data_IF_484881049548
#
_entry.id   IF_484881049548
#
_cell.length_a   1.000
_cell.length_b   1.000
_cell.length_c   1.000
_cell.angle_alpha   90.00
_cell.angle_beta   90.00
_cell.angle_gamma   90.00
#
_symmetry.space_group_name_H-M   'P 1'
#
loop_
_entity.id
_entity.type
_entity.pdbx_description
1 polymer ?
2 polymer ?
3 non-polymer ?
4 non-polymer ?
5 water ?
#
# COMPACT_ATOMS: atom_id res chain seq x y z
N UNK A 7 23.87 -10.91 12.44
CA UNK A 7 23.20 -11.31 11.21
C UNK A 7 21.73 -10.87 11.16
N UNK A 8 21.05 -10.89 12.32
CA UNK A 8 19.67 -10.40 12.34
C UNK A 8 19.63 -8.91 12.03
N UNK A 9 20.62 -8.17 12.56
CA UNK A 9 20.76 -6.76 12.17
C UNK A 9 20.94 -6.64 10.67
N UNK A 10 21.65 -7.60 10.07
CA UNK A 10 21.85 -7.57 8.63
C UNK A 10 20.54 -7.78 7.88
N UNK A 11 19.70 -8.71 8.36
CA UNK A 11 18.42 -8.92 7.69
C UNK A 11 17.60 -7.63 7.73
N UNK A 12 17.56 -6.99 8.91
CA UNK A 12 16.82 -5.73 9.06
C UNK A 12 17.37 -4.65 8.15
N UNK A 13 18.69 -4.55 8.08
CA UNK A 13 19.27 -3.51 7.24
C UNK A 13 19.00 -3.78 5.76
N UNK A 14 19.13 -5.03 5.33
CA UNK A 14 18.88 -5.39 3.93
C UNK A 14 17.43 -5.12 3.56
N UNK A 15 16.49 -5.40 4.47
CA UNK A 15 15.08 -5.11 4.17
C UNK A 15 14.82 -3.60 4.11
N UNK A 16 15.41 -2.82 5.04
CA UNK A 16 15.31 -1.36 5.00
C UNK A 16 15.87 -0.80 3.71
N UNK A 17 17.04 -1.29 3.30
CA UNK A 17 17.65 -0.78 2.07
C UNK A 17 16.78 -1.10 0.85
N UNK A 18 16.18 -2.30 0.83
CA UNK A 18 15.31 -2.70 -0.28
C UNK A 18 14.07 -1.80 -0.34
N UNK A 19 13.58 -1.39 0.83
CA UNK A 19 12.44 -0.49 0.89
C UNK A 19 12.79 0.90 0.35
N UNK A 20 13.92 1.46 0.82
CA UNK A 20 14.32 2.77 0.32
C UNK A 20 14.57 2.75 -1.19
N UNK A 21 15.08 1.64 -1.73
CA UNK A 21 15.37 1.59 -3.16
C UNK A 21 14.10 1.51 -3.99
N UNK A 22 13.08 0.80 -3.50
CA UNK A 22 11.99 0.39 -4.37
C UNK A 22 10.71 1.17 -4.24
N UNK A 23 10.53 1.94 -3.18
CA UNK A 23 9.32 2.76 -3.05
C UNK A 23 9.62 4.21 -3.37
N UNK A 24 8.77 4.81 -4.24
CA UNK A 24 9.03 6.20 -4.62
C UNK A 24 8.78 7.15 -3.46
N UNK A 25 7.88 6.76 -2.56
CA UNK A 25 7.53 7.55 -1.40
C UNK A 25 8.01 6.80 -0.17
N UNK A 26 8.64 7.53 0.74
CA UNK A 26 8.90 6.99 2.06
C UNK A 26 8.50 8.05 3.06
N UNK A 27 8.60 7.70 4.32
CA UNK A 27 7.95 8.53 5.31
C UNK A 27 8.71 9.85 5.50
N UNK A 28 10.04 9.79 5.41
CA UNK A 28 10.83 11.02 5.46
C UNK A 28 10.49 11.94 4.29
N UNK A 29 10.47 11.38 3.07
CA UNK A 29 10.14 12.19 1.89
C UNK A 29 8.76 12.80 2.03
N UNK A 30 7.79 12.03 2.54
CA UNK A 30 6.43 12.52 2.69
C UNK A 30 6.36 13.63 3.72
N UNK A 31 7.07 13.47 4.84
CA UNK A 31 7.03 14.50 5.88
C UNK A 31 7.69 15.80 5.43
N UNK A 32 8.74 15.71 4.61
CA UNK A 32 9.34 16.94 4.08
C UNK A 32 8.30 17.70 3.27
N UNK A 33 7.53 17.00 2.45
CA UNK A 33 6.52 17.66 1.63
C UNK A 33 5.41 18.25 2.49
N UNK A 34 4.89 17.45 3.42
CA UNK A 34 3.77 17.89 4.25
C UNK A 34 4.15 19.00 5.22
N UNK A 35 5.45 19.24 5.45
CA UNK A 35 5.88 20.30 6.35
C UNK A 35 5.87 21.67 5.67
N UNK A 36 6.04 21.72 4.36
CA UNK A 36 6.02 22.99 3.64
C UNK A 36 7.34 23.73 3.67
N UNK A 40 10.38 23.86 -3.95
CA UNK A 40 10.43 23.19 -5.25
C UNK A 40 9.33 22.13 -5.36
N UNK A 41 8.55 22.20 -6.44
CA UNK A 41 7.53 21.20 -6.73
C UNK A 41 6.49 21.12 -5.60
N UNK A 42 6.03 22.26 -5.05
CA UNK A 42 5.10 22.17 -3.91
C UNK A 42 3.79 21.53 -4.32
N UNK A 43 3.09 20.86 -3.39
CA UNK A 43 1.91 20.10 -3.79
C UNK A 43 0.73 21.00 -4.07
N UNK A 44 0.03 20.70 -5.16
CA UNK A 44 -1.18 21.41 -5.48
C UNK A 44 -2.32 20.85 -4.64
N UNK A 45 -3.09 21.73 -3.99
CA UNK A 45 -4.14 21.29 -3.07
C UNK A 45 -5.44 21.09 -3.82
N UNK A 46 -6.00 19.89 -3.72
CA UNK A 46 -7.27 19.52 -4.31
C UNK A 46 -8.28 19.46 -3.17
N UNK A 47 -9.19 20.45 -3.12
CA UNK A 47 -10.16 20.55 -2.04
C UNK A 47 -11.58 20.71 -2.56
N UNK A 48 -11.77 20.78 -3.86
CA UNK A 48 -13.09 20.99 -4.45
C UNK A 48 -13.00 20.65 -5.94
N UNK A 49 -14.13 20.77 -6.65
CA UNK A 49 -14.13 20.36 -8.05
C UNK A 49 -13.28 21.27 -8.91
N UNK A 50 -13.31 22.59 -8.67
CA UNK A 50 -12.46 23.48 -9.43
C UNK A 50 -11.00 23.05 -9.33
N UNK A 51 -10.53 22.80 -8.11
CA UNK A 51 -9.12 22.46 -7.97
C UNK A 51 -8.82 21.02 -8.41
N UNK A 52 -9.77 20.09 -8.29
CA UNK A 52 -9.58 18.80 -8.95
C UNK A 52 -9.30 18.98 -10.43
N UNK A 53 -10.15 19.76 -11.12
CA UNK A 53 -10.02 19.89 -12.56
C UNK A 53 -8.70 20.56 -12.92
N UNK A 54 -8.31 21.58 -12.16
CA UNK A 54 -7.01 22.21 -12.38
C UNK A 54 -5.88 21.20 -12.22
N UNK A 55 -5.90 20.43 -11.12
CA UNK A 55 -4.84 19.44 -10.88
C UNK A 55 -4.77 18.40 -12.00
N UNK A 56 -5.92 17.92 -12.44
CA UNK A 56 -5.94 16.95 -13.52
C UNK A 56 -5.24 17.47 -14.76
N UNK A 57 -5.50 18.72 -15.13
CA UNK A 57 -4.88 19.29 -16.34
C UNK A 57 -3.36 19.42 -16.19
N UNK A 58 -2.85 19.61 -14.97
CA UNK A 58 -1.41 19.74 -14.81
C UNK A 58 -0.71 18.42 -14.46
N UNK A 59 -1.37 17.52 -13.74
CA UNK A 59 -0.71 16.30 -13.26
C UNK A 59 -1.10 15.01 -13.96
N UNK A 60 -2.28 14.94 -14.60
CA UNK A 60 -2.67 13.73 -15.35
C UNK A 60 -3.31 14.24 -16.64
N UNK A 61 -2.59 15.14 -17.30
CA UNK A 61 -3.14 15.82 -18.46
C UNK A 61 -3.71 14.83 -19.47
N UNK A 62 -2.98 13.74 -19.73
CA UNK A 62 -3.40 12.76 -20.74
C UNK A 62 -4.78 12.19 -20.41
N UNK A 63 -5.11 12.09 -19.11
CA UNK A 63 -6.39 11.53 -18.71
C UNK A 63 -7.57 12.36 -19.18
N UNK A 64 -7.43 13.69 -19.22
CA UNK A 64 -8.55 14.57 -19.51
C UNK A 64 -8.38 15.33 -20.83
N UNK A 65 -7.50 14.86 -21.72
CA UNK A 65 -7.26 15.57 -22.97
C UNK A 65 -8.40 15.38 -23.99
N UNK A 66 -9.61 15.09 -23.54
CA UNK A 66 -10.72 14.77 -24.45
C UNK A 66 -12.04 15.30 -23.90
N UNK A 70 -16.48 13.39 -20.32
CA UNK A 70 -15.12 13.04 -19.89
C UNK A 70 -15.17 11.98 -18.80
N UNK A 71 -16.40 11.58 -18.47
CA UNK A 71 -16.69 10.70 -17.34
C UNK A 71 -16.78 11.52 -16.05
N UNK A 72 -17.64 11.10 -15.14
CA UNK A 72 -17.85 11.83 -13.90
C UNK A 72 -16.54 11.99 -13.13
N UNK A 73 -16.44 13.10 -12.38
CA UNK A 73 -15.23 13.37 -11.61
C UNK A 73 -14.87 12.20 -10.69
N UNK A 74 -15.89 11.61 -10.08
CA UNK A 74 -15.66 10.48 -9.17
C UNK A 74 -15.01 9.31 -9.89
N UNK A 75 -15.41 9.07 -11.14
CA UNK A 75 -14.85 7.96 -11.90
C UNK A 75 -13.41 8.27 -12.33
N UNK A 76 -13.13 9.53 -12.71
CA UNK A 76 -11.75 9.91 -12.99
C UNK A 76 -10.89 9.77 -11.76
N UNK A 77 -11.43 10.15 -10.58
CA UNK A 77 -10.64 10.00 -9.36
C UNK A 77 -10.36 8.52 -9.08
N UNK A 78 -11.39 7.68 -9.21
CA UNK A 78 -11.20 6.25 -8.99
C UNK A 78 -10.19 5.67 -9.98
N UNK A 79 -10.18 6.16 -11.23
CA UNK A 79 -9.14 5.74 -12.17
C UNK A 79 -7.74 6.06 -11.65
N UNK A 80 -7.55 7.28 -11.13
CA UNK A 80 -6.26 7.65 -10.58
C UNK A 80 -5.92 6.82 -9.36
N UNK A 81 -6.93 6.48 -8.55
CA UNK A 81 -6.69 5.57 -7.44
C UNK A 81 -6.11 4.26 -7.94
N UNK A 82 -6.74 3.68 -8.96
CA UNK A 82 -6.29 2.40 -9.48
C UNK A 82 -4.90 2.50 -10.08
N UNK A 83 -4.64 3.57 -10.82
CA UNK A 83 -3.31 3.72 -11.39
C UNK A 83 -2.26 3.78 -10.28
N UNK A 84 -2.56 4.46 -9.17
CA UNK A 84 -1.63 4.48 -8.05
C UNK A 84 -1.42 3.07 -7.51
N UNK A 85 -2.51 2.31 -7.38
CA UNK A 85 -2.36 0.93 -6.87
C UNK A 85 -1.51 0.10 -7.82
N UNK A 86 -1.71 0.23 -9.13
CA UNK A 86 -0.92 -0.57 -10.07
C UNK A 86 0.56 -0.25 -9.91
N UNK A 87 0.89 1.03 -9.83
CA UNK A 87 2.29 1.41 -9.61
C UNK A 87 2.82 0.85 -8.29
N UNK A 88 2.02 0.90 -7.22
CA UNK A 88 2.52 0.41 -5.93
C UNK A 88 2.68 -1.11 -5.95
N UNK A 89 1.84 -1.83 -6.71
CA UNK A 89 2.03 -3.28 -6.84
C UNK A 89 3.37 -3.59 -7.50
N UNK A 90 3.77 -2.80 -8.51
CA UNK A 90 5.07 -2.99 -9.13
C UNK A 90 6.18 -2.74 -8.13
N UNK A 91 6.04 -1.68 -7.33
CA UNK A 91 7.05 -1.39 -6.33
C UNK A 91 7.14 -2.50 -5.30
N UNK A 92 5.99 -3.05 -4.89
CA UNK A 92 5.97 -4.11 -3.89
C UNK A 92 6.57 -5.41 -4.44
N UNK A 93 6.35 -5.68 -5.74
CA UNK A 93 6.93 -6.88 -6.36
C UNK A 93 8.45 -6.78 -6.38
N UNK A 94 8.97 -5.61 -6.71
CA UNK A 94 10.42 -5.43 -6.71
C UNK A 94 10.97 -5.48 -5.30
N UNK A 95 10.26 -4.86 -4.35
CA UNK A 95 10.65 -4.97 -2.96
C UNK A 95 10.67 -6.41 -2.51
N UNK A 96 9.62 -7.17 -2.84
CA UNK A 96 9.56 -8.56 -2.40
C UNK A 96 10.74 -9.34 -2.94
N UNK A 97 11.07 -9.11 -4.21
CA UNK A 97 12.19 -9.83 -4.81
C UNK A 97 13.50 -9.54 -4.11
N UNK A 98 13.58 -8.43 -3.38
CA UNK A 98 14.79 -8.11 -2.63
C UNK A 98 14.73 -8.52 -1.17
N UNK A 99 13.62 -9.09 -0.71
CA UNK A 99 13.53 -9.57 0.67
C UNK A 99 14.38 -10.82 0.75
N UNK A 100 15.41 -10.86 1.61
CA UNK A 100 16.25 -12.07 1.66
C UNK A 100 15.42 -13.33 1.81
N UNK A 101 15.62 -14.29 0.88
CA UNK A 101 14.92 -15.57 0.90
C UNK A 101 13.69 -15.64 0.03
N UNK A 102 13.13 -14.49 -0.37
CA UNK A 102 11.88 -14.52 -1.14
C UNK A 102 12.10 -15.19 -2.48
N UNK A 103 13.23 -14.91 -3.12
CA UNK A 103 13.53 -15.48 -4.44
C UNK A 103 13.79 -16.98 -4.39
N UNK A 104 14.03 -17.56 -3.22
CA UNK A 104 14.18 -19.01 -3.10
C UNK A 104 12.85 -19.73 -2.97
N UNK A 105 11.75 -19.02 -2.87
CA UNK A 105 10.44 -19.66 -2.84
C UNK A 105 10.03 -20.11 -4.22
N UNK A 106 9.12 -21.08 -4.25
CA UNK A 106 8.48 -21.47 -5.50
C UNK A 106 7.86 -20.25 -6.16
N UNK A 107 8.10 -20.11 -7.48
CA UNK A 107 7.57 -18.97 -8.21
C UNK A 107 6.07 -18.80 -8.00
N UNK A 108 5.32 -19.90 -7.99
CA UNK A 108 3.87 -19.78 -7.80
C UNK A 108 3.53 -19.33 -6.38
N UNK A 109 4.32 -19.73 -5.39
CA UNK A 109 4.10 -19.22 -4.05
C UNK A 109 4.42 -17.74 -3.98
N UNK A 110 5.47 -17.30 -4.69
CA UNK A 110 5.75 -15.87 -4.76
C UNK A 110 4.53 -15.10 -5.26
N UNK A 111 3.88 -15.60 -6.31
CA UNK A 111 2.68 -14.94 -6.85
C UNK A 111 1.57 -14.90 -5.81
N UNK A 112 1.35 -16.02 -5.13
CA UNK A 112 0.31 -16.10 -4.11
C UNK A 112 0.56 -15.10 -2.99
N UNK A 113 1.81 -15.03 -2.51
CA UNK A 113 2.09 -14.10 -1.42
C UNK A 113 1.83 -12.66 -1.86
N UNK A 114 2.23 -12.32 -3.10
CA UNK A 114 1.96 -10.96 -3.58
C UNK A 114 0.45 -10.76 -3.70
N UNK A 115 -0.26 -11.74 -4.27
CA UNK A 115 -1.69 -11.57 -4.50
C UNK A 115 -2.41 -11.17 -3.22
N UNK A 116 -2.16 -11.89 -2.14
CA UNK A 116 -2.85 -11.68 -0.88
C UNK A 116 -2.23 -10.60 -0.01
N UNK A 117 -0.99 -10.19 -0.29
CA UNK A 117 -0.35 -9.23 0.56
C UNK A 117 -0.34 -7.81 0.04
N UNK A 118 -0.42 -7.57 -1.29
CA UNK A 118 -0.17 -6.20 -1.76
C UNK A 118 -1.15 -5.19 -1.19
N UNK A 119 -2.45 -5.50 -1.09
CA UNK A 119 -3.34 -4.42 -0.63
C UNK A 119 -3.20 -4.18 0.87
N UNK A 120 -2.89 -5.21 1.66
CA UNK A 120 -2.54 -4.95 3.06
C UNK A 120 -1.33 -4.03 3.14
N UNK A 121 -0.32 -4.29 2.33
CA UNK A 121 0.87 -3.43 2.33
C UNK A 121 0.53 -2.03 1.80
N UNK A 122 -0.30 -1.94 0.75
CA UNK A 122 -0.70 -0.65 0.20
C UNK A 122 -1.31 0.23 1.29
N UNK A 123 -2.29 -0.30 2.04
CA UNK A 123 -2.98 0.54 3.02
C UNK A 123 -2.10 0.84 4.23
N UNK A 124 -1.21 -0.09 4.60
CA UNK A 124 -0.22 0.23 5.65
C UNK A 124 0.66 1.40 5.22
N UNK A 125 1.23 1.34 4.00
CA UNK A 125 2.11 2.40 3.53
C UNK A 125 1.38 3.69 3.19
N UNK A 126 0.09 3.61 2.81
CA UNK A 126 -0.66 4.82 2.55
C UNK A 126 -0.65 5.74 3.76
N UNK A 127 -0.59 5.16 4.96
CA UNK A 127 -0.58 5.97 6.17
C UNK A 127 0.55 6.99 6.15
N UNK A 128 1.69 6.63 5.55
CA UNK A 128 2.82 7.55 5.52
C UNK A 128 2.56 8.83 4.73
N UNK A 129 1.57 8.85 3.84
CA UNK A 129 1.28 10.07 3.07
C UNK A 129 -0.03 10.70 3.51
N UNK A 130 -0.60 10.24 4.62
CA UNK A 130 -1.84 10.75 5.15
C UNK A 130 -1.60 11.56 6.41
N UNK A 131 -2.34 12.66 6.54
CA UNK A 131 -2.53 13.26 7.86
C UNK A 131 -4.04 13.42 8.07
N UNK A 132 -4.41 14.04 9.19
CA UNK A 132 -5.84 14.12 9.50
C UNK A 132 -6.62 14.94 8.48
N UNK A 133 -5.94 15.77 7.67
CA UNK A 133 -6.63 16.64 6.73
C UNK A 133 -6.60 16.16 5.28
N UNK A 134 -5.77 15.18 4.93
CA UNK A 134 -5.70 14.80 3.54
C UNK A 134 -4.49 13.91 3.28
N UNK A 135 -4.18 13.73 1.99
CA UNK A 135 -3.14 12.79 1.61
C UNK A 135 -2.38 13.26 0.37
N UNK A 136 -1.10 12.87 0.30
CA UNK A 136 -0.30 13.15 -0.89
C UNK A 136 -0.64 12.17 -2.00
N UNK A 137 -0.73 12.70 -3.22
CA UNK A 137 -1.04 11.93 -4.42
C UNK A 137 -0.10 12.36 -5.54
N UNK A 138 -0.08 11.58 -6.62
CA UNK A 138 0.66 11.93 -7.84
C UNK A 138 2.14 12.21 -7.55
N UNK A 139 2.80 11.23 -6.93
CA UNK A 139 4.25 11.28 -6.70
C UNK A 139 4.62 12.50 -5.88
N UNK A 140 3.76 12.81 -4.90
CA UNK A 140 4.01 13.92 -3.98
C UNK A 140 3.66 15.30 -4.49
N UNK A 141 3.04 15.41 -5.67
CA UNK A 141 2.79 16.71 -6.27
C UNK A 141 1.36 17.20 -6.08
N UNK A 142 0.49 16.39 -5.50
CA UNK A 142 -0.84 16.85 -5.12
C UNK A 142 -1.14 16.48 -3.68
N UNK A 143 -2.03 17.26 -3.06
CA UNK A 143 -2.50 16.97 -1.71
C UNK A 143 -4.02 17.05 -1.80
N UNK A 144 -4.70 15.90 -1.67
CA UNK A 144 -6.15 15.88 -1.80
C UNK A 144 -6.76 15.82 -0.41
N UNK A 145 -7.77 16.67 -0.15
CA UNK A 145 -8.25 16.77 1.21
C UNK A 145 -9.21 15.64 1.55
N UNK A 146 -9.16 15.26 2.83
CA UNK A 146 -10.03 14.22 3.35
C UNK A 146 -11.49 14.61 3.21
N UNK A 147 -11.80 15.89 3.46
CA UNK A 147 -13.19 16.36 3.32
C UNK A 147 -13.66 16.30 1.89
N UNK A 148 -12.79 16.64 0.93
CA UNK A 148 -13.20 16.54 -0.47
C UNK A 148 -13.53 15.11 -0.85
N UNK A 149 -12.69 14.14 -0.41
CA UNK A 149 -13.01 12.76 -0.74
C UNK A 149 -14.32 12.31 -0.10
N UNK A 150 -14.62 12.78 1.11
CA UNK A 150 -15.88 12.48 1.75
C UNK A 150 -17.05 13.12 1.02
N UNK A 151 -16.79 14.16 0.25
CA UNK A 151 -17.85 14.93 -0.40
C UNK A 151 -18.33 14.29 -1.70
N UNK A 152 -17.60 13.30 -2.22
CA UNK A 152 -17.89 12.67 -3.50
C UNK A 152 -19.22 11.93 -3.43
N UNK A 153 -19.85 11.73 -4.58
CA UNK A 153 -21.09 10.97 -4.54
C UNK A 153 -20.82 9.52 -4.13
N UNK A 154 -21.82 8.93 -3.49
CA UNK A 154 -21.74 7.50 -3.19
C UNK A 154 -21.67 6.71 -4.50
N UNK A 155 -20.92 5.60 -4.53
CA UNK A 155 -20.18 4.97 -3.45
C UNK A 155 -18.74 5.46 -3.27
N UNK A 156 -18.35 6.46 -4.05
CA UNK A 156 -16.93 6.78 -4.14
C UNK A 156 -16.42 7.49 -2.90
N UNK A 157 -17.30 8.22 -2.21
CA UNK A 157 -16.93 8.84 -0.94
C UNK A 157 -16.64 7.81 0.14
N UNK A 158 -16.95 6.54 -0.11
CA UNK A 158 -16.76 5.49 0.90
C UNK A 158 -15.41 4.80 0.79
N UNK A 159 -14.62 5.10 -0.25
CA UNK A 159 -13.35 4.39 -0.45
C UNK A 159 -12.32 4.77 0.61
N UNK A 160 -12.04 6.06 0.73
CA UNK A 160 -10.83 6.44 1.44
C UNK A 160 -11.02 6.62 2.94
N UNK A 161 -12.22 6.94 3.41
CA UNK A 161 -12.31 7.28 4.82
C UNK A 161 -11.88 6.14 5.76
N UNK A 162 -12.21 4.87 5.53
CA UNK A 162 -11.68 3.84 6.43
C UNK A 162 -10.17 3.75 6.40
N UNK A 163 -9.57 4.11 5.27
CA UNK A 163 -8.11 4.13 5.17
C UNK A 163 -7.52 5.27 5.98
N UNK A 164 -8.17 6.44 5.96
CA UNK A 164 -7.76 7.51 6.88
C UNK A 164 -7.90 7.07 8.34
N UNK A 165 -9.01 6.39 8.68
CA UNK A 165 -9.21 5.95 10.05
C UNK A 165 -8.10 5.00 10.49
N UNK A 166 -7.75 4.04 9.62
CA UNK A 166 -6.64 3.16 9.94
C UNK A 166 -5.36 3.95 10.12
N UNK A 167 -5.10 4.88 9.19
CA UNK A 167 -3.83 5.60 9.18
C UNK A 167 -3.66 6.49 10.39
N UNK A 168 -4.73 7.10 10.92
CA UNK A 168 -4.54 8.00 12.05
C UNK A 168 -4.04 7.24 13.27
N UNK A 169 -4.59 6.05 13.52
CA UNK A 169 -4.12 5.24 14.64
C UNK A 169 -2.76 4.61 14.34
N UNK A 170 -2.53 4.20 13.09
CA UNK A 170 -1.23 3.63 12.74
C UNK A 170 -0.13 4.67 12.90
N UNK A 171 -0.40 5.91 12.46
CA UNK A 171 0.60 6.96 12.54
C UNK A 171 0.88 7.36 13.98
N UNK A 172 -0.09 7.17 14.87
CA UNK A 172 0.13 7.48 16.28
C UNK A 172 1.16 6.55 16.91
N UNK A 173 1.44 5.41 16.26
CA UNK A 173 2.53 4.53 16.69
C UNK A 173 3.91 5.13 16.43
N UNK A 174 4.01 6.20 15.64
CA UNK A 174 5.28 6.87 15.33
C UNK A 174 6.35 5.90 14.84
N UNK A 175 5.96 4.99 13.94
CA UNK A 175 6.95 4.16 13.28
C UNK A 175 7.78 5.00 12.32
N UNK A 176 9.00 4.55 12.07
CA UNK A 176 9.80 5.15 11.00
C UNK A 176 9.99 4.12 9.89
N UNK A 177 10.67 4.55 8.82
CA UNK A 177 10.85 3.69 7.65
C UNK A 177 11.55 2.37 8.01
N UNK A 178 12.46 2.38 9.00
CA UNK A 178 13.12 1.12 9.36
C UNK A 178 12.13 0.12 9.96
N UNK A 179 11.15 0.61 10.71
CA UNK A 179 10.08 -0.25 11.22
C UNK A 179 9.15 -0.70 10.10
N UNK A 180 8.74 0.25 9.26
CA UNK A 180 7.69 -0.03 8.30
C UNK A 180 8.18 -1.03 7.27
N UNK A 181 9.46 -0.93 6.87
CA UNK A 181 10.04 -1.89 5.93
C UNK A 181 9.90 -3.31 6.45
N UNK A 182 10.20 -3.53 7.75
CA UNK A 182 10.07 -4.87 8.31
C UNK A 182 8.60 -5.29 8.43
N UNK A 183 7.73 -4.34 8.76
CA UNK A 183 6.30 -4.62 8.84
C UNK A 183 5.75 -5.07 7.50
N UNK A 184 6.12 -4.35 6.43
CA UNK A 184 5.64 -4.71 5.09
C UNK A 184 6.22 -6.06 4.66
N UNK A 185 7.49 -6.30 4.97
CA UNK A 185 8.03 -7.63 4.69
C UNK A 185 7.24 -8.72 5.40
N UNK A 186 6.86 -8.50 6.65
CA UNK A 186 6.10 -9.49 7.39
C UNK A 186 4.72 -9.72 6.78
N UNK A 187 4.07 -8.65 6.31
CA UNK A 187 2.80 -8.78 5.60
C UNK A 187 2.94 -9.69 4.39
N UNK A 188 4.00 -9.46 3.60
CA UNK A 188 4.15 -10.24 2.37
C UNK A 188 4.45 -11.70 2.68
N UNK A 189 5.28 -11.96 3.68
CA UNK A 189 5.75 -13.30 3.97
C UNK A 189 4.86 -13.94 5.04
N UNK A 190 3.61 -14.18 4.65
CA UNK A 190 2.57 -14.73 5.52
C UNK A 190 2.33 -16.16 5.09
N UNK A 191 2.57 -17.10 6.02
CA UNK A 191 2.39 -18.50 5.71
C UNK A 191 0.96 -18.99 5.65
N UNK A 192 -0.05 -18.21 6.07
CA UNK A 192 -1.41 -18.71 6.04
C UNK A 192 -2.22 -18.22 4.84
N UNK A 193 -1.57 -17.77 3.78
CA UNK A 193 -2.34 -17.37 2.61
C UNK A 193 -2.93 -18.61 1.93
N UNK A 194 -4.11 -18.47 1.32
CA UNK A 194 -4.74 -19.61 0.66
C UNK A 194 -3.91 -20.12 -0.52
N UNK A 195 -3.80 -21.44 -0.62
CA UNK A 195 -3.23 -22.01 -1.82
C UNK A 195 -1.73 -22.07 -1.90
N UNK A 196 -1.01 -21.81 -0.80
CA UNK A 196 0.43 -21.92 -0.80
C UNK A 196 0.84 -23.39 -0.94
N UNK A 197 1.92 -23.62 -1.69
CA UNK A 197 2.43 -24.97 -1.93
C UNK A 197 3.37 -25.44 -0.84
N UNK A 198 4.20 -24.54 -0.31
CA UNK A 198 5.23 -24.88 0.66
C UNK A 198 4.99 -24.09 1.95
N UNK A 199 3.90 -24.42 2.65
CA UNK A 199 3.51 -23.65 3.84
C UNK A 199 4.63 -23.64 4.87
N UNK A 200 5.20 -24.81 5.14
CA UNK A 200 6.23 -24.87 6.18
C UNK A 200 7.39 -23.94 5.89
N UNK A 201 7.88 -23.94 4.65
CA UNK A 201 9.01 -23.10 4.31
C UNK A 201 8.67 -21.63 4.45
N UNK A 202 7.47 -21.24 4.03
CA UNK A 202 7.06 -19.84 4.14
C UNK A 202 6.88 -19.47 5.61
N UNK A 203 6.32 -20.38 6.42
CA UNK A 203 6.22 -20.12 7.85
C UNK A 203 7.58 -19.89 8.48
N UNK A 204 8.59 -20.67 8.10
CA UNK A 204 9.91 -20.43 8.66
C UNK A 204 10.52 -19.12 8.20
N UNK A 205 10.37 -18.78 6.92
CA UNK A 205 10.87 -17.49 6.46
C UNK A 205 10.19 -16.35 7.22
N UNK A 206 8.87 -16.44 7.34
CA UNK A 206 8.10 -15.43 8.07
C UNK A 206 8.60 -15.33 9.51
N UNK A 207 8.82 -16.48 10.15
CA UNK A 207 9.28 -16.46 11.53
C UNK A 207 10.58 -15.68 11.65
N UNK A 208 11.49 -15.84 10.68
CA UNK A 208 12.74 -15.09 10.72
C UNK A 208 12.51 -13.60 10.62
N UNK A 209 11.63 -13.17 9.73
CA UNK A 209 11.38 -11.75 9.57
C UNK A 209 10.66 -11.19 10.79
N UNK A 210 9.68 -11.93 11.32
CA UNK A 210 8.97 -11.49 12.51
C UNK A 210 9.91 -11.41 13.71
N UNK A 211 10.88 -12.35 13.79
CA UNK A 211 11.88 -12.32 14.86
C UNK A 211 12.70 -11.03 14.81
N UNK A 212 13.15 -10.68 13.60
CA UNK A 212 13.91 -9.45 13.43
C UNK A 212 13.04 -8.22 13.73
N UNK A 213 11.76 -8.24 13.30
CA UNK A 213 10.87 -7.13 13.63
C UNK A 213 10.73 -6.95 15.14
N UNK A 214 10.51 -8.05 15.87
CA UNK A 214 10.36 -7.96 17.33
C UNK A 214 11.61 -7.34 17.95
N UNK A 215 12.79 -7.83 17.57
CA UNK A 215 14.01 -7.28 18.15
C UNK A 215 14.22 -5.83 17.75
N UNK A 216 13.95 -5.48 16.48
CA UNK A 216 14.11 -4.12 16.02
C UNK A 216 13.21 -3.18 16.79
N UNK A 217 11.95 -3.57 17.00
CA UNK A 217 11.05 -2.69 17.74
C UNK A 217 11.52 -2.50 19.18
N UNK A 218 12.00 -3.58 19.80
CA UNK A 218 12.54 -3.46 21.15
C UNK A 218 13.65 -2.42 21.22
N UNK A 219 14.52 -2.39 20.22
CA UNK A 219 15.64 -1.44 20.24
C UNK A 219 15.21 -0.04 19.82
N UNK A 220 14.39 0.06 18.77
CA UNK A 220 14.07 1.36 18.20
C UNK A 220 12.97 2.10 18.95
N UNK A 221 12.18 1.39 19.75
CA UNK A 221 11.06 1.97 20.48
C UNK A 221 11.08 1.45 21.91
N UNK A 222 12.11 1.84 22.68
CA UNK A 222 12.24 1.32 24.05
C UNK A 222 11.17 1.81 24.99
N UNK A 223 10.37 2.78 24.58
CA UNK A 223 9.34 3.37 25.41
C UNK A 223 8.01 2.63 25.35
N UNK A 224 7.82 1.70 24.41
CA UNK A 224 6.49 1.11 24.18
C UNK A 224 6.61 -0.42 24.23
N UNK A 225 6.34 -0.99 25.42
CA UNK A 225 6.58 -2.42 25.59
C UNK A 225 5.57 -3.28 24.85
N UNK A 226 4.49 -2.68 24.36
CA UNK A 226 3.47 -3.42 23.62
C UNK A 226 3.57 -3.20 22.11
N UNK A 227 4.63 -2.55 21.62
CA UNK A 227 4.58 -2.15 20.21
C UNK A 227 4.51 -3.37 19.29
N UNK A 228 5.22 -4.45 19.61
CA UNK A 228 5.16 -5.62 18.73
C UNK A 228 3.75 -6.23 18.68
N UNK A 229 3.08 -6.51 19.80
CA UNK A 229 1.71 -7.03 19.68
C UNK A 229 0.74 -6.02 19.07
N UNK A 230 0.94 -4.71 19.29
CA UNK A 230 0.14 -3.71 18.58
C UNK A 230 0.24 -3.91 17.08
N UNK A 231 1.46 -4.16 16.59
CA UNK A 231 1.63 -4.31 15.14
C UNK A 231 1.08 -5.64 14.65
N UNK A 232 1.22 -6.72 15.44
CA UNK A 232 0.53 -7.96 15.06
C UNK A 232 -0.96 -7.70 14.88
N UNK A 233 -1.56 -6.89 15.77
CA UNK A 233 -2.99 -6.60 15.62
C UNK A 233 -3.26 -5.76 14.38
N UNK A 234 -2.37 -4.80 14.09
CA UNK A 234 -2.56 -4.01 12.87
C UNK A 234 -2.55 -4.89 11.63
N UNK A 235 -1.73 -5.95 11.61
CA UNK A 235 -1.76 -6.86 10.47
C UNK A 235 -3.14 -7.49 10.31
N UNK A 236 -3.73 -7.92 11.43
CA UNK A 236 -5.06 -8.50 11.38
C UNK A 236 -6.08 -7.45 10.96
N UNK A 237 -5.97 -6.23 11.48
CA UNK A 237 -6.86 -5.15 11.09
C UNK A 237 -6.79 -4.90 9.59
N UNK A 238 -5.58 -4.94 9.02
CA UNK A 238 -5.42 -4.71 7.59
C UNK A 238 -6.11 -5.80 6.77
N UNK A 239 -6.09 -7.05 7.24
CA UNK A 239 -6.82 -8.09 6.49
C UNK A 239 -8.29 -7.74 6.38
N UNK A 240 -8.89 -7.33 7.49
CA UNK A 240 -10.29 -6.95 7.47
C UNK A 240 -10.51 -5.72 6.61
N UNK A 241 -9.60 -4.74 6.70
CA UNK A 241 -9.71 -3.56 5.86
C UNK A 241 -9.72 -3.93 4.39
N UNK A 242 -8.90 -4.91 3.99
CA UNK A 242 -8.84 -5.29 2.59
C UNK A 242 -10.09 -6.05 2.17
N UNK A 243 -10.58 -6.97 3.02
CA UNK A 243 -11.82 -7.67 2.67
C UNK A 243 -12.94 -6.67 2.43
N UNK A 244 -13.05 -5.69 3.31
CA UNK A 244 -14.09 -4.69 3.15
C UNK A 244 -13.87 -3.84 1.91
N UNK A 245 -12.62 -3.52 1.60
CA UNK A 245 -12.33 -2.74 0.41
C UNK A 245 -12.69 -3.52 -0.86
N UNK A 246 -12.33 -4.81 -0.90
CA UNK A 246 -12.67 -5.65 -2.04
C UNK A 246 -14.18 -5.71 -2.22
N UNK A 247 -14.93 -5.72 -1.12
CA UNK A 247 -16.40 -5.74 -1.24
C UNK A 247 -16.91 -4.45 -1.88
N UNK A 248 -16.36 -3.32 -1.47
CA UNK A 248 -16.77 -2.06 -2.08
C UNK A 248 -16.40 -1.99 -3.56
N UNK A 249 -15.20 -2.48 -3.90
CA UNK A 249 -14.77 -2.48 -5.30
C UNK A 249 -15.70 -3.34 -6.15
N UNK A 250 -16.20 -4.43 -5.58
CA UNK A 250 -17.16 -5.28 -6.30
C UNK A 250 -18.48 -4.53 -6.50
N UNK A 251 -18.92 -3.76 -5.49
CA UNK A 251 -20.12 -2.94 -5.69
C UNK A 251 -19.91 -1.97 -6.83
N UNK A 252 -18.74 -1.32 -6.85
CA UNK A 252 -18.42 -0.41 -7.95
C UNK A 252 -18.45 -1.14 -9.28
N UNK A 253 -17.88 -2.35 -9.33
CA UNK A 253 -17.77 -3.04 -10.59
C UNK A 253 -19.14 -3.33 -11.17
N UNK A 254 -20.08 -3.73 -10.33
CA UNK A 254 -21.37 -4.13 -10.86
C UNK A 254 -22.30 -2.97 -11.10
N UNK A 255 -22.12 -1.85 -10.41
CA UNK A 255 -23.07 -0.74 -10.49
C UNK A 255 -22.53 0.51 -11.19
N UNK A 256 -21.22 0.62 -11.40
CA UNK A 256 -20.63 1.82 -12.02
C UNK A 256 -19.97 1.40 -13.33
N UNK A 257 -20.77 1.36 -14.41
CA UNK A 257 -20.27 0.78 -15.66
C UNK A 257 -19.12 1.58 -16.26
N UNK A 258 -19.03 2.88 -15.95
CA UNK A 258 -17.97 3.72 -16.49
C UNK A 258 -16.64 3.53 -15.76
N UNK A 259 -16.61 2.79 -14.66
CA UNK A 259 -15.41 2.70 -13.83
C UNK A 259 -14.64 1.43 -14.19
N UNK A 260 -13.93 1.49 -15.32
CA UNK A 260 -13.15 0.35 -15.77
C UNK A 260 -12.11 -0.06 -14.73
N UNK A 261 -12.06 -1.35 -14.41
CA UNK A 261 -11.08 -1.90 -13.49
C UNK A 261 -9.84 -2.38 -14.24
N UNK A 262 -8.67 -1.97 -13.77
CA UNK A 262 -7.42 -2.37 -14.39
C UNK A 262 -7.24 -3.89 -14.31
N UNK A 263 -6.80 -4.53 -15.40
CA UNK A 263 -6.74 -6.01 -15.39
C UNK A 263 -5.81 -6.58 -14.32
N UNK A 264 -4.71 -5.92 -13.97
CA UNK A 264 -3.87 -6.47 -12.90
C UNK A 264 -4.63 -6.46 -11.58
N UNK A 265 -5.37 -5.39 -11.31
CA UNK A 265 -6.11 -5.33 -10.06
C UNK A 265 -7.26 -6.33 -10.06
N UNK A 266 -7.90 -6.51 -11.22
CA UNK A 266 -8.91 -7.57 -11.35
C UNK A 266 -8.32 -8.93 -10.99
N UNK A 267 -7.10 -9.21 -11.47
CA UNK A 267 -6.45 -10.48 -11.17
C UNK A 267 -6.18 -10.63 -9.68
N UNK A 268 -5.75 -9.57 -9.02
CA UNK A 268 -5.48 -9.63 -7.60
C UNK A 268 -6.77 -9.90 -6.82
N UNK A 269 -7.86 -9.24 -7.21
CA UNK A 269 -9.12 -9.37 -6.47
C UNK A 269 -9.81 -10.72 -6.71
N UNK A 270 -9.49 -11.38 -7.82
CA UNK A 270 -10.23 -12.58 -8.22
C UNK A 270 -9.97 -13.75 -7.29
N UNK A 271 -11.03 -14.37 -6.78
CA UNK A 271 -10.91 -15.54 -5.91
C UNK A 271 -10.09 -15.22 -4.67
N UNK A 272 -10.13 -13.97 -4.23
CA UNK A 272 -9.35 -13.55 -3.07
C UNK A 272 -10.09 -13.89 -1.79
N UNK A 273 -11.19 -13.18 -1.51
CA UNK A 273 -11.96 -13.39 -0.28
C UNK A 273 -13.44 -13.63 -0.56
N UNK B 5 1.93 -17.43 -16.45
CA UNK B 5 1.73 -16.36 -17.44
C UNK B 5 0.71 -15.29 -16.99
N UNK B 6 0.22 -15.34 -15.76
CA UNK B 6 -0.66 -14.31 -15.21
C UNK B 6 0.08 -12.97 -15.18
N UNK B 7 -0.68 -11.88 -14.98
CA UNK B 7 -0.05 -10.56 -14.97
C UNK B 7 0.90 -10.39 -13.78
N UNK B 8 0.51 -10.91 -12.62
CA UNK B 8 1.37 -10.85 -11.43
C UNK B 8 2.64 -11.65 -11.65
N UNK B 9 2.51 -12.87 -12.20
CA UNK B 9 3.69 -13.64 -12.50
C UNK B 9 4.58 -12.93 -13.51
N UNK B 10 3.98 -12.24 -14.49
CA UNK B 10 4.81 -11.50 -15.43
C UNK B 10 5.58 -10.37 -14.74
N UNK B 11 4.98 -9.71 -13.74
CA UNK B 11 5.75 -8.74 -12.96
C UNK B 11 6.91 -9.39 -12.24
N UNK B 12 6.66 -10.55 -11.62
CA UNK B 12 7.71 -11.23 -10.88
C UNK B 12 8.88 -11.60 -11.78
N UNK B 13 8.60 -11.91 -13.05
CA UNK B 13 9.62 -12.35 -13.98
C UNK B 13 10.33 -11.20 -14.70
N UNK B 14 9.82 -9.99 -14.57
CA UNK B 14 10.44 -8.84 -15.22
C UNK B 14 11.88 -8.69 -14.76
N UNK B 15 12.83 -8.49 -15.67
CA UNK B 15 14.24 -8.26 -15.32
C UNK B 15 14.48 -6.85 -14.79
X LIG C 1 -7.96 0.25 -5.73
X LIG C 1 -8.78 -0.61 -5.35
X LIG C 1 -6.80 -0.07 -6.08
X LIG C 1 -8.38 1.72 -5.80
X LIG C 1 -8.38 2.35 -4.40
X LIG C 1 -6.98 2.46 -3.78
X LIG C 1 -6.70 3.78 -3.01
X LIG C 1 -5.62 4.58 -3.79
X LIG C 1 -5.15 5.88 -3.13
X LIG C 1 -4.51 6.88 -4.12
X LIG C 1 -5.34 8.18 -4.17
X LIG C 1 -5.39 8.86 -5.53
X LIG C 1 -6.57 9.81 -5.42
X LIG C 1 -6.92 10.48 -6.73
X LIG C 1 -6.06 11.74 -6.88
X LIG C 1 -6.08 12.16 -8.34
X LIG C 1 -6.05 13.68 -8.42
X LIG C 1 -5.35 14.11 -9.70
X LIG C 1 -7.76 2.20 -6.37
X LIG C 1 -9.27 1.77 -6.18
X LIG C 1 -8.76 3.25 -4.47
X LIG C 1 -8.94 1.83 -3.82
X LIG C 1 -6.87 1.72 -3.16
X LIG C 1 -6.32 2.37 -4.48
X LIG C 1 -6.38 3.58 -2.12
X LIG C 1 -7.52 4.30 -2.95
X LIG C 1 -5.98 4.79 -4.67
X LIG C 1 -4.85 4.01 -3.91
X LIG C 1 -5.91 6.31 -2.70
X LIG C 1 -4.51 5.66 -2.44
X LIG C 1 -3.61 7.08 -3.83
X LIG C 1 -4.48 6.48 -5.00
X LIG C 1 -6.26 7.97 -3.90
X LIG C 1 -4.97 8.80 -3.53
X LIG C 1 -4.57 9.35 -5.70
X LIG C 1 -5.55 8.21 -6.23
X LIG C 1 -6.36 10.50 -4.77
X LIG C 1 -7.35 9.33 -5.12
X LIG C 1 -7.86 10.73 -6.75
X LIG C 1 -6.73 9.87 -7.47
X LIG C 1 -5.15 11.53 -6.61
X LIG C 1 -6.42 12.45 -6.33
X LIG C 1 -6.89 11.83 -8.76
X LIG C 1 -5.30 11.80 -8.80
X LIG C 1 -6.96 14.02 -8.42
X LIG C 1 -5.58 14.04 -7.65
X LIG C 1 -5.31 15.08 -9.75
X LIG C 1 -4.45 13.74 -9.71
X LIG C 1 -5.83 13.77 -10.47
X LIG D 1 3.02 10.80 9.84
X LIG D 1 3.43 11.77 10.74
X LIG D 1 3.35 11.29 8.43
X LIG D 1 4.02 10.33 7.67
X LIG D 1 2.05 11.60 7.72
X LIG D 1 1.24 12.38 8.58
X LIG D 1 3.49 9.96 10.01
X LIG D 1 2.06 10.66 9.91
X LIG D 1 4.15 11.51 11.13
X LIG D 1 3.89 12.10 8.47
X LIG D 1 4.31 10.68 6.95
X LIG D 1 2.22 12.10 6.90
X LIG D 1 1.59 10.78 7.50
X LIG D 1 1.28 13.18 8.36
#
# INVERSE_FOLDING_TARGET
>A
GSHMTADLKSLAKRIYEAYLKNFNMNKVKARVILSGKASNNPPFVIHDMETLCMAEKTLVAKLVANGIQNKEAEVRIFHCCQCTSVETVTELTEFAKAIPGFANLDLNDQVTLLKYGVYEAIFAMLSSVMNKDGMLVAYGNGFITREFLKSLRKPFCDIMEPKFDFAMKFNALELDDSDISLFVAAIICCGDRPGLLNVGHIEKMQEGIVHVLRLHLQSNHPDDIFLFPKLLQKMADLRQLVTEHAQLVQIIKKTESDAALHPLLQEIYRDMY
>B
EAEEPSLLKKLLLAP
>C hetero
1 PLM C1 O1 O2 C2 C3 C4 C5 C6 C7 C8 C9 CA CB CC CD CE CF CG H21 H22 H31 H32 H41 H42 H51 H52 H61 H62 H71 H72 H81 H82 H91 H92 HA1 HA2 HB1 HB2 HC1 HC2 HD1 HD2 HE1 HE2 HF1 HF2 HG1 HG2 HG3
>D hetero
1 GOL C1 O1 C2 O2 C3 O3 H11 H12 HO1 H2 HO2 H31 H32 HO3
#
